data_IF_690239879659
#
_entry.id   IF_690239879659
#
_cell.length_a   1.000
_cell.length_b   1.000
_cell.length_c   1.000
_cell.angle_alpha   90.00
_cell.angle_beta   90.00
_cell.angle_gamma   90.00
#
_symmetry.space_group_name_H-M   'P 1'
#
loop_
_entity.id
_entity.type
_entity.pdbx_description
1 polymer ?
#
# COMPACT_ATOMS: atom_id res chain seq x y z
N UNK A 1 -2.39 -1.19 -2.51
CA UNK A 1 -3.07 -2.32 -2.07
C UNK A 1 -4.11 -2.71 -2.27
N UNK A 2 -5.03 -3.34 -3.13
CA UNK A 2 -6.05 -4.19 -2.88
C UNK A 2 -6.25 -5.42 -1.72
N UNK A 3 -6.60 -4.91 -0.81
CA UNK A 3 -7.06 -6.15 0.08
C UNK A 3 -8.13 -6.72 -0.62
N UNK A 4 -7.70 -8.24 -0.74
CA UNK A 4 -9.18 -8.52 -1.24
C UNK A 4 -9.91 -9.16 0.20
N UNK A 5 -10.39 -8.61 1.35
CA UNK A 5 -11.17 -9.35 1.89
C UNK A 5 -12.36 -10.39 1.56
N UNK A 6 -11.77 -11.31 1.50
CA UNK A 6 -12.90 -12.57 0.95
C UNK A 6 -13.37 -13.26 2.25
N UNK A 7 -14.44 -12.57 2.62
CA UNK A 7 -15.16 -13.38 3.09
C UNK A 7 -15.27 -15.11 2.99
N UNK A 8 -14.59 -15.86 3.42
CA UNK A 8 -14.36 -17.33 2.89
C UNK A 8 -15.94 -18.25 3.26
N UNK A 9 -16.74 -17.51 3.61
CA UNK A 9 -18.24 -18.22 3.33
C UNK A 9 -19.08 -18.21 2.45
N UNK A 10 -18.48 -16.38 1.79
CA UNK A 10 -18.91 -16.32 0.33
C UNK A 10 -18.54 -16.42 -0.92
N UNK A 11 -16.98 -16.28 -0.30
CA UNK A 11 -15.88 -15.76 -1.66
C UNK A 11 -16.29 -14.06 -2.19
N UNK A 12 -17.22 -13.44 -1.23
CA UNK A 12 -17.35 -12.18 -1.58
C UNK A 12 -16.51 -10.93 -0.71
N UNK A 13 -16.12 -9.77 -1.37
CA UNK A 13 -14.97 -8.78 -0.81
C UNK A 13 -15.79 -8.42 0.49
N UNK A 14 -15.17 -8.21 1.63
CA UNK A 14 -15.46 -8.19 3.11
C UNK A 14 -16.10 -6.14 2.76
N UNK A 15 -17.61 -5.95 3.50
CA UNK A 15 -18.37 -4.90 3.19
C UNK A 15 -17.44 -3.72 3.46
N UNK A 16 -16.79 -4.24 4.22
CA UNK A 16 -16.17 -2.46 4.64
C UNK A 16 -15.33 -1.76 3.62
N UNK A 17 -14.59 -3.05 2.92
CA UNK A 17 -13.67 -2.82 1.61
C UNK A 17 -12.89 -1.57 1.78
N UNK A 18 -12.24 -1.31 2.90
CA UNK A 18 -10.80 -0.16 2.74
C UNK A 18 -9.17 -0.99 2.69
N UNK A 19 -9.47 -1.87 3.52
CA UNK A 19 -8.63 -3.20 3.68
C UNK A 19 -7.82 -2.33 4.89
N UNK A 20 -6.39 -2.31 4.86
CA UNK A 20 -5.63 -2.06 5.95
C UNK A 20 -6.10 -0.43 6.17
N UNK A 21 -6.22 0.57 5.23
CA UNK A 21 -6.44 1.74 5.56
C UNK A 21 -7.97 2.06 6.15
N UNK A 22 -8.69 1.33 6.30
CA UNK A 22 -9.95 1.41 6.88
C UNK A 22 -9.32 1.35 8.84
N UNK A 23 -9.28 0.24 9.12
CA UNK A 23 -8.87 0.55 10.77
C UNK A 23 -7.44 1.37 11.01
N UNK A 24 -6.54 1.70 9.87
CA UNK A 24 -5.84 3.03 10.08
C UNK A 24 -6.67 3.97 10.23
N UNK A 25 -7.20 4.49 9.89
CA UNK A 25 -8.17 5.80 9.75
C UNK A 25 -9.10 5.83 11.06
N UNK A 26 -9.46 4.71 11.59
CA UNK A 26 -9.83 4.80 12.59
C UNK A 26 -9.32 4.59 13.76
N UNK A 27 -7.73 4.14 13.67
CA UNK A 27 -6.77 4.51 14.83
C UNK A 27 -6.10 6.10 14.67
N UNK A 28 -6.44 6.69 13.68
CA UNK A 28 -5.79 7.99 13.54
C UNK A 28 -6.91 9.03 14.41
N UNK A 29 -8.41 8.69 14.04
CA UNK A 29 -9.06 9.25 14.66
C UNK A 29 -9.37 9.49 15.88
N UNK A 30 -9.46 8.03 16.53
CA UNK A 30 -9.42 7.97 17.92
C UNK A 30 -7.96 8.95 18.56
N UNK A 31 -6.69 8.80 17.51
CA UNK A 31 -5.90 10.10 18.34
C UNK A 31 -5.80 11.13 18.26
N UNK A 32 -7.22 11.72 17.90
CA UNK A 32 -7.61 13.28 17.57
C UNK A 32 -6.70 13.48 16.25
N UNK A 33 -6.18 12.41 15.28
CA UNK A 33 -5.44 13.07 14.36
C UNK A 33 -6.45 13.65 12.71
N UNK A 34 -6.21 14.43 12.32
CA UNK A 34 -7.00 15.27 11.23
C UNK A 34 -5.52 14.84 9.85
N UNK A 35 -7.00 14.02 8.92
CA UNK A 35 -5.89 13.68 8.16
C UNK A 35 -6.92 13.85 6.61
N UNK A 36 -6.52 13.56 5.54
CA UNK A 36 -7.33 13.34 3.98
C UNK A 36 -6.17 12.52 3.46
N UNK A 37 -6.74 11.10 2.89
CA UNK A 37 -6.26 10.26 1.89
C UNK A 37 -6.07 10.81 0.58
N UNK A 38 -5.33 10.79 -0.62
CA UNK A 38 -4.78 11.62 -1.52
C UNK A 38 -4.60 10.78 -2.82
N UNK A 39 -4.98 10.71 -3.69
CA UNK A 39 -4.55 9.45 -4.59
C UNK A 39 -5.20 9.61 -6.44
N UNK A 40 -4.85 8.47 -7.05
CA UNK A 40 -5.95 8.20 -8.47
C UNK A 40 -7.18 7.79 -8.44
N UNK A 41 -7.44 7.19 -7.24
CA UNK A 41 -8.53 6.35 -6.86
C UNK A 41 -8.96 6.18 -5.93
N UNK A 42 -10.57 6.51 -5.81
CA UNK A 42 -11.51 6.68 -4.67
C UNK A 42 -12.68 5.68 -4.77
N UNK A 43 -12.22 4.63 -4.30
CA UNK A 43 -13.03 3.17 -4.07
C UNK A 43 -12.39 2.46 -3.43
N UNK A 44 -13.22 1.78 -2.66
CA UNK A 44 -12.79 0.19 -1.93
C UNK A 44 -12.45 -0.56 -2.74
N UNK A 45 -11.87 -1.50 -2.50
CA UNK A 45 -12.21 -3.02 -3.24
C UNK A 45 -12.73 -3.37 -4.21
N UNK A 46 -12.80 -3.43 -5.17
CA UNK A 46 -13.53 -3.77 -6.39
C UNK A 46 -14.82 -2.70 -6.69
N UNK A 47 -14.44 -1.49 -6.71
CA UNK A 47 -15.63 -0.84 -7.07
C UNK A 47 -16.74 -0.51 -6.84
N UNK A 48 -16.49 -0.91 -5.06
CA UNK A 48 -17.69 -0.48 -4.37
C UNK A 48 -17.35 0.07 -3.65
N UNK A 49 -18.46 1.35 -3.07
CA UNK A 49 -18.68 1.95 -2.47
C UNK A 49 -18.66 1.77 -0.98
N UNK A 50 -17.47 2.24 -0.01
CA UNK A 50 -17.85 2.28 1.59
C UNK A 50 -18.63 2.62 1.89
N UNK A 51 -19.95 2.45 1.37
CA UNK A 51 -21.30 3.05 1.53
C UNK A 51 -21.63 2.73 3.13
N UNK A 52 -20.48 1.66 4.11
CA UNK A 52 -21.37 1.21 5.23
C UNK A 52 -20.88 2.09 6.70
N UNK A 53 -19.84 2.91 5.81
CA UNK A 53 -18.59 3.80 7.06
C UNK A 53 -18.68 5.23 6.20
N UNK A 54 -19.83 6.28 6.57
CA UNK A 54 -19.84 7.91 5.78
C UNK A 54 -18.48 8.62 5.90
N UNK A 55 -17.86 8.55 7.22
CA UNK A 55 -16.78 8.80 7.47
C UNK A 55 -15.00 8.34 7.10
N UNK A 56 -15.14 6.82 6.12
CA UNK A 56 -14.26 5.96 5.40
C UNK A 56 -13.72 7.00 4.61
N UNK A 57 -12.84 7.70 3.99
CA UNK A 57 -12.18 8.50 3.36
C UNK A 57 -11.73 7.21 2.12
N UNK A 58 -12.20 7.28 0.90
CA UNK A 58 -12.33 6.14 -0.11
C UNK A 58 -10.85 6.43 -0.60
N UNK A 59 -10.14 7.60 -0.48
CA UNK A 59 -8.88 7.95 -1.68
C UNK A 59 -7.87 7.10 -1.36
N UNK A 60 -7.03 6.84 -2.34
CA UNK A 60 -6.18 5.86 -2.66
C UNK A 60 -4.75 6.13 -3.84
N UNK A 61 -3.57 5.42 -4.28
CA UNK A 61 -2.79 4.86 -4.90
C UNK A 61 -2.90 3.42 -5.16
N UNK A 62 -3.06 3.18 -4.85
CA UNK A 62 -3.10 1.51 -4.59
C UNK A 62 -3.43 0.91 -5.84
N UNK A 63 -2.23 0.59 -6.68
CA UNK A 63 -2.20 0.00 -7.72
C UNK A 63 -1.93 -1.70 -7.80
N UNK A 64 -3.14 -2.38 -7.95
CA UNK A 64 -3.47 -3.74 -8.13
C UNK A 64 -2.71 -4.31 -9.46
N UNK A 65 -1.81 -5.47 -9.16
CA UNK A 65 -0.55 -6.04 -10.11
C UNK A 65 0.59 -4.99 -10.30
N UNK A 66 0.74 -3.99 -9.95
CA UNK A 66 1.79 -2.71 -10.86
C UNK A 66 3.18 -3.44 -9.77
N UNK A 67 4.01 -3.67 -10.82
CA UNK A 67 5.40 -3.63 -10.01
C UNK A 67 6.07 -2.12 -9.70
N UNK A 68 7.21 -2.19 -9.68
CA UNK A 68 7.74 -0.57 -9.07
C UNK A 68 8.07 0.19 -10.45
N UNK A 69 8.08 -0.44 -11.34
CA UNK A 69 8.07 -0.03 -12.82
C UNK A 69 6.87 0.83 -13.32
N UNK A 70 5.93 -0.22 -12.87
CA UNK A 70 4.36 0.30 -13.80
C UNK A 70 4.07 1.61 -12.38
N UNK A 71 4.50 1.64 -11.34
CA UNK A 71 4.55 3.05 -10.56
C UNK A 71 4.40 3.80 -11.42
N UNK A 72 6.01 3.79 -11.24
CA UNK A 72 7.20 4.94 -11.87
C UNK A 72 6.34 5.34 -13.30
N UNK A 73 6.12 4.84 -14.05
CA UNK A 73 5.29 5.04 -15.44
C UNK A 73 3.81 5.33 -15.15
N UNK A 74 3.11 4.70 -14.72
CA UNK A 74 1.60 4.46 -14.59
C UNK A 74 1.46 3.53 -15.98
N UNK A 75 0.05 3.70 -15.96
CA UNK A 75 -0.56 2.60 -16.83
C UNK A 75 -1.83 2.42 -16.85
N UNK A 76 -2.43 1.09 -17.34
CA UNK A 76 -3.74 0.42 -16.81
C UNK A 76 -3.72 -0.09 -16.19
N UNK A 77 -4.53 -0.12 -15.05
CA UNK A 77 -4.80 -0.50 -13.88
C UNK A 77 -5.52 -2.01 -14.44
N UNK A 78 -4.87 -3.46 -13.82
CA UNK A 78 -5.10 -4.27 -14.49
C UNK A 78 -6.68 -4.60 -13.62
N UNK A 79 -7.38 -4.79 -14.94
CA UNK A 79 -8.84 -5.27 -13.95
C UNK A 79 -8.65 -6.74 -13.77
N UNK A 80 -9.49 -7.30 -12.68
CA UNK A 80 -9.68 -8.68 -12.43
C UNK A 80 -10.38 -8.94 -13.84
N UNK A 81 -9.94 -10.08 -14.67
CA UNK A 81 -10.51 -9.98 -15.65
C UNK A 81 -12.30 -9.85 -15.81
N UNK A 82 -13.12 -10.83 -15.41
CA UNK A 82 -14.40 -10.81 -16.00
C UNK A 82 -15.35 -10.30 -14.64
N UNK A 83 -15.16 -10.11 -13.68
CA UNK A 83 -15.94 -9.92 -12.39
C UNK A 83 -15.98 -8.00 -11.81
N UNK A 84 -14.57 -7.62 -12.84
CA UNK A 84 -15.10 -6.07 -12.64
C UNK A 84 -15.99 -5.56 -13.79
N UNK A 85 -15.29 -6.11 -15.07
CA UNK A 85 -16.12 -6.12 -15.92
C UNK A 85 -17.57 -6.62 -16.21
N UNK A 86 -18.17 -6.86 -15.38
CA UNK A 86 -19.37 -7.53 -15.01
C UNK A 86 -20.04 -6.34 -14.15
N UNK A 87 -19.14 -5.54 -13.49
CA UNK A 87 -19.91 -4.94 -12.62
C UNK A 87 -19.66 -3.69 -13.27
N UNK A 88 -19.20 -3.42 -14.57
CA UNK A 88 -19.53 -1.95 -15.39
C UNK A 88 -17.96 -1.14 -15.09
N UNK A 89 -16.82 -1.81 -14.19
CA UNK A 89 -15.58 -1.17 -13.74
C UNK A 89 -14.73 -0.64 -14.87
N UNK A 90 -14.65 0.08 -15.63
CA UNK A 90 -13.57 0.51 -16.64
C UNK A 90 -12.48 0.41 -16.32
N UNK A 91 -11.73 0.09 -17.33
CA UNK A 91 -10.17 -0.32 -16.77
C UNK A 91 -9.65 1.54 -16.89
N UNK A 92 -9.34 1.35 -16.05
CA UNK A 92 -8.49 3.00 -15.20
C UNK A 92 -6.81 3.45 -15.70
N UNK A 93 -6.91 4.32 -16.73
CA UNK A 93 -5.05 4.79 -16.85
C UNK A 93 -5.09 5.65 -15.43
N UNK A 94 -3.71 5.38 -15.06
CA UNK A 94 -3.27 6.13 -13.95
C UNK A 94 -1.87 6.37 -14.78
N UNK A 95 -1.66 7.99 -14.16
CA UNK A 95 0.10 8.62 -14.81
C UNK A 95 0.50 7.61 -13.86
N UNK A 96 2.31 8.32 -14.19
CA UNK A 96 3.04 8.18 -13.84
C UNK A 96 3.28 8.57 -11.93
N UNK A 97 4.07 7.94 -10.93
CA UNK A 97 4.07 8.87 -9.76
C UNK A 97 4.36 10.12 -9.76
N UNK A 98 5.57 10.59 -10.51
CA UNK A 98 6.10 12.26 -10.68
C UNK A 98 4.84 13.06 -11.09
N UNK A 99 3.95 12.83 -11.56
CA UNK A 99 2.56 13.42 -12.13
C UNK A 99 1.68 13.37 -11.16
N UNK A 100 1.33 11.90 -10.53
CA UNK A 100 0.64 11.99 -9.05
C UNK A 100 1.06 13.17 -7.88
N UNK A 101 2.25 12.92 -7.69
CA UNK A 101 3.24 13.75 -6.61
C UNK A 101 2.83 15.28 -7.07
N UNK A 102 3.06 15.59 -7.92
CA UNK A 102 2.99 16.67 -8.70
C UNK A 102 1.37 17.37 -8.42
N UNK A 103 0.46 16.47 -8.48
CA UNK A 103 -1.14 16.89 -8.60
C UNK A 103 -1.82 16.95 -7.05
N UNK A 104 -1.39 16.06 -6.36
CA UNK A 104 -1.66 15.52 -5.22
C UNK A 104 -1.08 16.38 -4.00
N UNK A 105 0.23 16.41 -4.08
CA UNK A 105 1.28 17.25 -3.07
C UNK A 105 1.05 16.91 -1.62
N UNK A 106 1.04 15.33 -1.77
CA UNK A 106 1.08 14.93 -0.13
C UNK A 106 2.05 15.39 1.05
N UNK A 107 1.86 15.39 2.24
CA UNK A 107 2.73 15.93 3.41
C UNK A 107 3.43 14.32 3.74
N UNK A 108 2.67 13.39 3.60
CA UNK A 108 2.93 12.18 4.00
C UNK A 108 2.81 10.66 2.72
N UNK A 109 3.75 9.96 2.67
CA UNK A 109 3.46 9.33 1.84
C UNK A 109 4.26 7.77 2.17
N UNK A 110 2.67 6.61 2.19
CA UNK A 110 3.07 5.11 2.91
C UNK A 110 3.22 4.45 1.36
N UNK A 111 4.68 3.96 1.45
CA UNK A 111 4.82 2.77 -0.05
C UNK A 111 4.89 1.68 0.64
N UNK A 112 4.44 0.92 0.45
CA UNK A 112 4.52 -0.90 0.56
C UNK A 112 4.62 -1.56 -1.05
N UNK A 113 5.57 -1.57 -1.48
CA UNK A 113 5.55 -2.12 -2.96
C UNK A 113 6.57 -3.04 -3.75
N UNK A 114 6.28 -3.66 -4.79
CA UNK A 114 7.32 -4.95 -5.31
C UNK A 114 7.12 -6.30 -5.28
N UNK A 115 5.60 -6.67 -4.42
CA UNK A 115 4.74 -8.11 -4.26
C UNK A 115 5.05 -8.35 -5.87
N UNK A 116 4.39 -7.83 -6.68
CA UNK A 116 4.79 -7.99 -7.94
C UNK A 116 5.68 -7.84 -9.01
N UNK A 117 7.30 -8.72 -8.67
CA UNK A 117 8.13 -8.73 -9.55
C UNK A 117 9.39 -8.36 -8.47
N UNK A 118 9.78 -8.31 -7.24
CA UNK A 118 11.03 -8.16 -6.30
C UNK A 118 12.05 -7.89 -7.10
N UNK A 119 11.69 -6.74 -7.77
CA UNK A 119 12.57 -5.65 -8.18
C UNK A 119 13.20 -4.55 -7.68
N UNK A 120 14.27 -5.10 -6.86
CA UNK A 120 15.12 -4.24 -5.85
C UNK A 120 15.63 -3.11 -6.44
N UNK A 121 16.29 -2.62 -7.60
CA UNK A 121 16.71 -1.99 -8.35
C UNK A 121 15.56 -0.77 -8.47
N UNK A 122 14.73 -1.10 -9.48
CA UNK A 122 13.47 0.00 -9.19
C UNK A 122 12.81 0.45 -8.50
N UNK A 123 13.05 -0.45 -7.32
CA UNK A 123 12.52 0.34 -5.87
C UNK A 123 13.50 1.37 -5.43
N UNK A 124 15.11 0.82 -5.86
CA UNK A 124 15.50 2.36 -5.88
C UNK A 124 15.36 3.61 -5.94
N UNK A 125 15.05 3.46 -7.28
CA UNK A 125 14.55 4.22 -8.41
C UNK A 125 13.11 4.51 -7.92
N UNK A 126 12.05 4.11 -7.47
CA UNK A 126 10.95 4.39 -7.49
C UNK A 126 11.31 5.58 -5.60
N UNK A 127 11.83 4.85 -4.94
CA UNK A 127 12.08 5.71 -3.68
C UNK A 127 13.03 7.20 -3.94
N UNK A 128 13.98 6.68 -4.78
CA UNK A 128 15.02 7.78 -5.31
C UNK A 128 13.66 9.05 -5.70
N UNK A 129 13.19 9.18 -6.54
CA UNK A 129 12.14 9.87 -7.82
C UNK A 129 11.09 10.14 -6.68
N UNK A 130 10.63 9.64 -5.90
CA UNK A 130 9.92 10.33 -4.97
C UNK A 130 10.32 11.25 -4.16
N UNK A 131 11.46 11.05 -3.65
CA UNK A 131 12.21 11.80 -2.67
C UNK A 131 12.71 12.75 -3.67
N UNK A 132 13.15 13.37 -4.83
CA UNK A 132 13.44 13.93 -5.81
C UNK A 132 12.65 15.01 -6.18
N UNK A 133 10.99 14.23 -6.22
CA UNK A 133 9.66 14.87 -6.45
C UNK A 133 8.93 15.93 -5.66
N UNK A 134 9.15 15.14 -4.03
CA UNK A 134 8.17 15.55 -3.21
C UNK A 134 8.90 15.82 -2.09
N UNK A 135 8.99 16.60 -0.97
CA UNK A 135 9.31 17.37 0.29
C UNK A 135 8.57 16.49 0.78
N UNK A 136 7.31 15.44 0.67
CA UNK A 136 6.59 14.80 1.70
C UNK A 136 7.70 13.76 2.54
N UNK A 137 6.92 13.23 3.68
CA UNK A 137 8.10 12.25 4.83
C UNK A 137 7.35 10.88 3.96
N UNK A 138 8.36 10.19 3.40
CA UNK A 138 8.48 8.58 2.54
C UNK A 138 8.16 7.81 3.81
N UNK A 139 7.17 7.07 4.26
CA UNK A 139 7.45 6.07 4.77
C UNK A 139 7.45 4.61 4.22
N UNK A 140 8.46 3.59 4.01
CA UNK A 140 8.93 2.78 3.25
C UNK A 140 8.67 1.51 3.66
N UNK A 141 7.86 0.67 3.75
CA UNK A 141 7.49 -0.55 4.70
C UNK A 141 8.45 -1.64 3.43
N UNK A 142 9.00 -2.68 4.05
CA UNK A 142 9.05 -4.05 3.80
C UNK A 142 7.79 -4.41 3.36
N UNK A 143 7.54 -5.52 2.27
CA UNK A 143 6.25 -6.39 1.78
C UNK A 143 6.32 -7.36 3.08
N UNK A 144 5.04 -7.80 2.71
CA UNK A 144 4.66 -8.76 3.71
C UNK A 144 5.18 -10.26 3.32
N UNK A 145 5.16 -11.24 5.17
CA UNK A 145 5.79 -12.51 4.02
C UNK A 145 4.60 -13.24 2.99
N UNK A 146 5.02 -14.08 2.33
CA UNK A 146 4.27 -15.01 1.59
C UNK A 146 4.77 -16.23 1.54
N UNK A 147 3.80 -17.27 1.09
CA UNK A 147 3.91 -18.67 1.37
C UNK A 147 3.46 -19.35 -0.33
N UNK A 148 3.82 -20.40 -0.44
CA UNK A 148 2.93 -21.22 -1.37
C UNK A 148 1.47 -20.93 -1.11
N UNK A 149 0.61 -21.24 -2.25
CA UNK A 149 0.54 -20.97 -3.96
C UNK A 149 1.84 -20.15 -4.93
N UNK A 150 1.81 -19.24 -3.86
CA UNK A 150 2.40 -17.94 -4.68
C UNK A 150 3.84 -17.70 -5.53
N UNK A 151 3.97 -17.96 -6.16
CA UNK A 151 5.08 -18.25 -6.85
C UNK A 151 5.93 -16.91 -6.89
N UNK A 152 7.54 -17.07 -6.49
CA UNK A 152 8.18 -16.37 -5.96
C UNK A 152 8.36 -15.94 -4.67
N UNK A 153 7.60 -16.57 -3.56
CA UNK A 153 7.52 -16.28 -2.28
C UNK A 153 8.69 -16.84 -1.84
N UNK A 154 9.92 -17.36 -2.18
CA UNK A 154 11.20 -17.05 -1.37
C UNK A 154 11.90 -15.99 -1.77
N UNK A 155 11.53 -15.12 -2.74
CA UNK A 155 12.51 -13.79 -2.92
C UNK A 155 11.97 -13.07 -2.12
N UNK A 156 11.09 -13.17 -0.80
CA UNK A 156 10.50 -12.36 -0.41
C UNK A 156 11.57 -11.51 0.83
N UNK A 157 12.16 -12.65 1.25
CA UNK A 157 13.18 -12.18 2.30
C UNK A 157 14.72 -11.62 1.49
N UNK A 158 14.97 -11.97 0.59
CA UNK A 158 16.24 -11.27 -0.10
C UNK A 158 15.43 -9.97 -0.65
N UNK A 159 14.70 -9.68 -1.08
CA UNK A 159 14.05 -8.41 -1.71
C UNK A 159 14.00 -7.45 -0.48
N UNK A 160 13.00 -7.60 0.96
CA UNK A 160 13.05 -6.93 1.90
C UNK A 160 14.66 -6.78 2.60
N UNK A 161 15.43 -7.41 2.53
CA UNK A 161 17.35 -7.29 2.81
C UNK A 161 17.84 -6.09 2.33
N UNK A 162 17.33 -5.61 1.06
CA UNK A 162 18.00 -4.46 0.38
C UNK A 162 17.28 -3.20 0.53
N UNK A 163 16.20 -3.44 1.79
CA UNK A 163 15.90 -1.79 1.68
C UNK A 163 16.16 -1.43 2.77
N UNK A 164 16.76 -1.45 3.93
CA UNK A 164 17.66 -0.42 4.42
C UNK A 164 18.80 -0.16 4.31
N UNK A 165 19.29 -0.32 3.70
CA UNK A 165 20.39 0.33 2.86
C UNK A 165 20.00 1.29 1.69
N UNK A 166 18.95 1.06 0.79
CA UNK A 166 18.56 2.37 0.18
C UNK A 166 17.51 3.19 1.13
N UNK A 167 16.88 3.09 1.99
CA UNK A 167 16.71 4.16 3.10
C UNK A 167 17.88 4.65 4.01
N UNK A 168 18.72 4.09 4.17
CA UNK A 168 19.71 5.20 4.48
C UNK A 168 20.83 6.26 3.81
N UNK A 169 21.04 5.47 2.01
CA UNK A 169 21.33 6.32 1.12
C UNK A 169 20.19 7.12 0.93
N UNK A 170 19.20 7.16 1.45
CA UNK A 170 18.62 8.60 0.80
C UNK A 170 18.31 9.31 2.29
N UNK A 171 18.33 8.84 3.53
CA UNK A 171 18.76 9.59 4.78
C UNK A 171 20.00 10.67 4.28
N UNK A 172 20.78 10.10 4.11
CA UNK A 172 22.63 10.54 3.61
C UNK A 172 22.34 12.05 2.77
N UNK A 173 21.55 11.39 1.68
CA UNK A 173 20.87 12.81 0.92
C UNK A 173 20.22 13.82 1.29
N UNK A 174 20.10 13.94 3.07
CA UNK A 174 18.75 14.67 3.48
C UNK A 174 17.31 14.41 3.05
N UNK A 175 16.73 13.25 3.04
CA UNK A 175 15.47 12.93 2.02
C UNK A 175 14.44 12.41 3.89
N UNK A 176 13.70 13.07 3.89
CA UNK A 176 12.92 12.24 5.11
C UNK A 176 12.08 11.23 4.83
N UNK A 177 12.62 10.24 5.59
CA UNK A 177 12.74 8.98 4.71
C UNK A 177 12.47 8.28 5.96
N UNK A 178 11.76 7.14 6.07
CA UNK A 178 11.35 6.43 7.56
C UNK A 178 11.21 4.38 7.45
N UNK A 179 11.84 3.87 7.44
CA UNK A 179 11.89 2.37 7.10
C UNK A 179 11.06 1.91 8.35
N UNK A 180 9.64 0.77 8.25
CA UNK A 180 8.88 0.84 8.40
C UNK A 180 8.66 -0.85 8.46
N UNK A 181 9.44 -1.87 9.34
CA UNK A 181 9.21 -2.99 9.43
C UNK A 181 7.73 -3.93 9.48
N UNK A 182 7.36 -3.67 8.00
CA UNK A 182 5.98 -4.39 7.78
C UNK A 182 6.17 -5.95 7.91
N UNK A 183 7.09 -6.44 7.79
CA UNK A 183 7.78 -7.96 7.21
C UNK A 183 7.62 -8.44 8.25
N UNK A 184 8.28 -8.22 9.67
CA UNK A 184 7.69 -8.81 11.01
C UNK A 184 6.78 -8.20 11.89
N UNK A 185 5.84 -7.83 11.31
CA UNK A 185 4.89 -7.71 12.14
C UNK A 185 3.64 -8.80 11.58
N UNK A 186 3.89 -9.04 10.61
CA UNK A 186 2.78 -10.42 9.82
C UNK A 186 3.48 -11.81 9.91
N UNK A 187 2.68 -12.19 10.23
CA UNK A 187 2.54 -14.12 9.92
C UNK A 187 2.07 -14.20 8.65
N UNK A 188 2.75 -15.39 8.13
CA UNK A 188 1.95 -16.31 7.42
C UNK A 188 0.62 -16.56 7.89
N UNK A 189 0.47 -16.97 8.92
CA UNK A 189 -1.16 -17.50 9.25
C UNK A 189 -1.95 -15.79 9.49
N UNK A 190 -1.79 -14.67 8.89
CA UNK A 190 -2.12 -13.30 9.18
C UNK A 190 -2.74 -13.33 7.28
N UNK A 191 -2.49 -14.69 6.47
CA UNK A 191 -2.60 -14.42 5.42
C UNK A 191 -3.46 -15.28 4.95
N UNK A 192 -4.41 -15.16 3.51
CA UNK A 192 -5.43 -15.71 3.04
C UNK A 192 -4.90 -16.61 2.42
N UNK A 193 -5.46 -17.68 1.62
CA UNK A 193 -4.76 -18.96 1.37
C UNK A 193 -4.22 -19.07 0.22
N UNK A 194 -4.34 -17.99 -0.64
CA UNK A 194 -3.55 -16.97 -1.94
C UNK A 194 -2.13 -16.88 -1.18
N UNK A 195 -1.82 -17.41 -0.52
CA UNK A 195 -0.51 -17.03 -0.11
C UNK A 195 0.35 -15.56 0.17
N UNK A 196 -0.76 -14.80 -0.46
CA UNK A 196 -0.25 -12.88 -0.46
C UNK A 196 -0.87 -12.15 0.28
N UNK A 197 -2.03 -11.94 0.03
CA UNK A 197 -3.35 -11.48 0.79
C UNK A 197 -3.15 -11.29 2.18
N UNK A 198 -3.30 -10.23 2.72
CA UNK A 198 -3.46 -10.37 4.37
C UNK A 198 -5.03 -10.97 4.85
N UNK A 199 -5.06 -11.91 5.76
CA UNK A 199 -6.74 -11.41 6.21
C UNK A 199 -7.08 -10.73 7.09
N UNK A 200 -8.09 -10.60 7.52
CA UNK A 200 -8.85 -9.40 8.51
C UNK A 200 -8.09 -9.36 9.73
N UNK A 201 -7.32 -10.16 10.40
CA UNK A 201 -6.63 -9.94 11.25
C UNK A 201 -4.96 -9.08 11.10
N UNK A 202 -4.05 -9.85 9.31
CA UNK A 202 -3.49 -8.74 9.12
C UNK A 202 -3.51 -7.69 8.77
N UNK A 203 -4.34 -7.52 8.01
CA UNK A 203 -5.18 -5.94 7.99
C UNK A 203 -4.70 -5.11 9.16
N UNK A 204 -5.38 -5.86 10.23
CA UNK A 204 -5.80 -4.81 11.40
C UNK A 204 -3.88 -4.51 11.99
N UNK A 205 -3.01 -5.63 11.67
CA UNK A 205 -2.02 -5.37 12.11
C UNK A 205 -1.16 -4.15 11.22
N UNK A 206 -1.15 -4.50 10.23
CA UNK A 206 -0.70 -3.36 9.12
C UNK A 206 -0.80 -2.25 9.80
N UNK A 207 -2.21 -2.03 9.56
CA UNK A 207 -2.86 -0.62 10.35
C UNK A 207 -2.04 0.16 11.84
N UNK A 208 -2.03 -1.06 12.56
CA UNK A 208 -1.38 -0.94 13.65
C UNK A 208 0.13 0.04 13.59
N UNK A 209 0.92 -0.83 12.78
CA UNK A 209 2.49 -0.95 12.28
C UNK A 209 2.37 0.40 11.27
N UNK A 210 1.93 1.12 10.86
CA UNK A 210 1.91 2.13 10.21
C UNK A 210 1.33 3.12 10.58
N UNK A 211 -0.04 3.12 11.78
CA UNK A 211 0.06 4.28 12.50
C UNK A 211 0.98 4.44 14.02
N UNK A 212 1.57 3.28 14.04
CA UNK A 212 2.69 3.69 14.94
C UNK A 212 4.68 4.23 14.42
N UNK A 213 4.36 4.24 13.38
CA UNK A 213 5.40 4.76 12.22
C UNK A 213 4.58 5.97 12.34
N UNK A 214 3.68 6.50 11.79
CA UNK A 214 3.47 7.66 12.16
C UNK A 214 3.42 8.91 13.36
N UNK A 215 3.04 7.58 14.49
CA UNK A 215 3.34 8.53 15.59
C UNK A 215 4.45 8.66 16.28
N UNK A 216 5.84 7.74 15.93
CA UNK A 216 6.63 8.02 16.18
C UNK A 216 7.71 9.26 15.66
N UNK A 217 7.08 9.47 14.43
CA UNK A 217 7.79 11.10 13.25
C UNK A 217 6.89 12.09 14.13
N UNK A 218 5.96 11.91 14.74
CA UNK A 218 5.14 13.71 15.06
C UNK A 218 5.80 14.13 16.55
N UNK A 219 6.39 13.07 17.36
CA UNK A 219 7.49 13.43 17.97
C UNK A 219 8.71 13.75 18.18
N UNK A 220 9.25 14.09 17.50
CA UNK A 220 10.75 14.48 17.22
C UNK A 220 10.71 15.92 16.37
N UNK A 221 9.29 16.37 16.35
CA UNK A 221 9.62 17.58 15.40
C UNK A 221 9.91 18.92 16.68
#
# INVERSE_FOLDING_TARGET
>A
YLAKNNDTSTGLPHPDGGGWRKPLQDNLRAAGMVFDFVGELSYAAFGRDCAVDPQFDPDHHGLAGFSNTGILKGGMVPTLPDVLASLGVKKIQVPGIVDVLKKHQPDLILLMSGANGFDAPARDQLIRTIGETSTAHLFVATILPQKAPRAGWEKVDAYNASLPAIVAKQKAAGKRITLVDMHDAITTDDLLPDGVHPNQAGMNKMAATWFAALRSSSTKE
#
